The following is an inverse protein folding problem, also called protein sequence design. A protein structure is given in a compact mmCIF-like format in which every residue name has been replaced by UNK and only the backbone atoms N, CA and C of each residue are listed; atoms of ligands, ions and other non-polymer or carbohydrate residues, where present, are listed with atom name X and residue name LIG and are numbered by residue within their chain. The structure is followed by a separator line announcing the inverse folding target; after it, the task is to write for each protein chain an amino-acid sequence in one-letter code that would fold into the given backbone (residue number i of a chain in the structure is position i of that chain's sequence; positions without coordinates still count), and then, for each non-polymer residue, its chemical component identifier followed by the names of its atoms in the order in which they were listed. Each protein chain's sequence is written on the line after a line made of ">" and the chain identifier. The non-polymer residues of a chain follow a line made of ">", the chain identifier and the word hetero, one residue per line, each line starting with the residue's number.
data_IF_397606541262
#
_entry.id   IF_397606541262
#
_cell.length_a   1.000
_cell.length_b   1.000
_cell.length_c   1.000
_cell.angle_alpha   90.00
_cell.angle_beta   90.00
_cell.angle_gamma   90.00
#
_symmetry.space_group_name_H-M   'P 1'
#
loop_
_entity.id
_entity.type
_entity.pdbx_description
1 polymer ?
#
# COMPACT_ATOMS: atom_id res chain seq x y z
N UNK A 1 12.43 -21.52 2.55
CA UNK A 1 10.93 -21.47 2.78
C UNK A 1 10.37 -20.34 2.05
N UNK A 2 10.85 -19.54 2.33
CA UNK A 2 10.39 -17.94 1.55
C UNK A 2 10.10 -17.91 0.31
N UNK A 3 10.71 -18.00 -0.71
CA UNK A 3 10.30 -18.62 -2.11
C UNK A 3 9.54 -19.81 -2.41
N UNK A 4 9.56 -20.26 -1.97
CA UNK A 4 8.53 -21.90 -1.32
C UNK A 4 7.08 -21.03 -1.34
N UNK A 5 7.25 -20.23 0.04
CA UNK A 5 5.83 -19.39 0.29
C UNK A 5 5.37 -18.80 -0.53
N UNK A 6 6.10 -18.11 -1.48
CA UNK A 6 5.69 -16.78 -2.39
C UNK A 6 5.03 -17.68 -3.67
N UNK A 7 5.81 -18.99 -4.70
CA UNK A 7 5.27 -19.44 -5.25
C UNK A 7 4.37 -20.13 -5.44
N UNK A 8 3.36 -20.52 -4.70
CA UNK A 8 2.55 -20.97 -4.04
C UNK A 8 1.37 -19.84 -4.29
N UNK A 9 1.23 -18.32 -4.73
CA UNK A 9 0.83 -17.63 -4.20
C UNK A 9 0.66 -16.90 -5.47
N UNK A 10 1.83 -16.15 -5.78
CA UNK A 10 2.08 -15.39 -7.42
C UNK A 10 2.34 -16.20 -8.56
N UNK A 11 2.48 -17.56 -8.61
CA UNK A 11 2.69 -17.89 -10.08
C UNK A 11 3.55 -17.22 -11.04
N UNK A 12 3.98 -16.46 -10.76
CA UNK A 12 5.25 -15.53 -11.66
C UNK A 12 6.47 -15.53 -10.84
N UNK A 13 7.11 -16.89 -11.15
CA UNK A 13 8.42 -16.48 -10.74
C UNK A 13 9.42 -15.85 -10.92
N UNK A 14 9.29 -15.06 -12.13
CA UNK A 14 10.30 -13.68 -12.00
C UNK A 14 10.49 -12.61 -11.43
N UNK A 15 8.64 -12.82 -11.30
CA UNK A 15 8.36 -11.53 -9.97
C UNK A 15 8.84 -11.69 -8.57
N UNK A 16 9.02 -13.05 -8.06
CA UNK A 16 9.33 -13.83 -7.07
C UNK A 16 10.85 -13.70 -6.92
N UNK A 17 11.30 -14.07 -7.85
CA UNK A 17 13.04 -13.98 -7.88
C UNK A 17 13.69 -12.27 -7.54
N UNK A 18 12.96 -11.62 -8.60
CA UNK A 18 12.94 -10.00 -8.10
C UNK A 18 12.85 -9.35 -6.77
N UNK A 19 11.63 -9.79 -6.28
CA UNK A 19 10.97 -9.53 -4.88
C UNK A 19 12.51 -10.32 -3.99
N UNK A 20 12.79 -11.19 -4.24
CA UNK A 20 14.05 -12.44 -3.01
C UNK A 20 14.61 -11.49 -3.00
N UNK A 21 15.76 -10.94 -4.19
CA UNK A 21 16.63 -10.37 -4.64
C UNK A 21 16.37 -8.99 -4.28
N UNK A 22 15.50 -8.01 -3.62
CA UNK A 22 15.58 -6.77 -3.20
C UNK A 22 15.35 -6.73 -1.81
N UNK A 23 14.80 -7.51 -1.09
CA UNK A 23 14.35 -7.76 -0.26
C UNK A 23 16.01 -8.11 0.34
N UNK A 24 16.41 -9.19 -0.27
CA UNK A 24 17.61 -9.89 0.29
C UNK A 24 19.36 -8.33 0.26
N UNK A 25 19.14 -7.59 -0.55
CA UNK A 25 19.70 -6.47 -0.61
C UNK A 25 19.76 -5.58 0.41
N UNK A 26 18.37 -5.27 0.95
CA UNK A 26 17.42 -4.44 2.05
C UNK A 26 18.04 -4.85 3.10
N UNK A 27 17.82 -6.64 3.26
CA UNK A 27 18.62 -6.95 4.62
C UNK A 27 20.07 -7.26 5.04
N UNK A 28 20.93 -6.70 3.85
CA UNK A 28 22.19 -6.81 3.76
C UNK A 28 22.50 -5.05 4.48
N UNK A 29 21.45 -4.69 4.78
CA UNK A 29 21.94 -3.11 5.57
C UNK A 29 22.93 -2.09 4.57
N UNK A 30 23.01 -2.34 3.41
CA UNK A 30 24.16 -1.77 3.02
C UNK A 30 24.44 0.28 2.90
N UNK A 31 23.28 0.40 2.82
CA UNK A 31 23.00 1.91 3.07
C UNK A 31 22.09 2.23 4.90
N UNK A 32 22.35 2.56 5.61
CA UNK A 32 21.84 3.37 6.51
C UNK A 32 21.00 4.53 5.81
N UNK A 33 19.66 4.19 5.53
CA UNK A 33 18.78 5.29 5.01
C UNK A 33 18.00 5.76 5.88
N UNK A 34 17.49 7.06 6.18
CA UNK A 34 16.56 7.56 6.86
C UNK A 34 15.22 7.44 6.59
N UNK A 35 14.95 6.80 5.23
CA UNK A 35 13.76 6.46 4.23
C UNK A 35 13.22 5.11 4.78
N UNK A 36 12.16 4.85 4.99
CA UNK A 36 11.58 3.15 5.04
C UNK A 36 11.86 2.55 3.73
N UNK A 37 11.72 1.32 3.65
CA UNK A 37 12.05 0.31 2.34
C UNK A 37 10.56 0.20 1.92
N UNK A 38 10.13 0.93 1.08
CA UNK A 38 9.01 1.40 0.29
C UNK A 38 8.53 0.36 -1.03
N UNK A 39 7.36 -0.28 -1.12
CA UNK A 39 7.23 -1.10 -2.62
C UNK A 39 5.85 -0.79 -2.70
N UNK A 40 5.34 -0.45 -3.91
CA UNK A 40 4.22 -0.41 -4.43
C UNK A 40 3.67 -1.76 -5.44
N UNK A 41 2.63 -2.42 -4.96
CA UNK A 41 1.76 -3.67 -5.81
C UNK A 41 1.14 -3.06 -6.41
N UNK A 42 1.19 -3.10 -7.83
CA UNK A 42 0.03 -2.63 -8.73
C UNK A 42 -0.79 -3.82 -9.24
N UNK A 43 -2.06 -4.04 -9.37
CA UNK A 43 -2.25 -4.95 -10.04
C UNK A 43 -4.13 -5.19 -9.90
N UNK A 44 -4.77 -5.83 -10.98
CA UNK A 44 -6.47 -6.00 -10.26
C UNK A 44 -6.32 -6.93 -9.73
N UNK A 45 -7.57 -6.59 -8.89
CA UNK A 45 -8.16 -7.14 -7.33
C UNK A 45 -8.69 -8.71 -7.78
N UNK A 46 -7.97 -9.77 -6.36
CA UNK A 46 -7.80 -11.29 -6.54
C UNK A 46 -6.39 -11.87 -6.85
N UNK A 47 -5.78 -10.96 -7.35
CA UNK A 47 -4.33 -11.62 -8.06
C UNK A 47 -3.32 -11.94 -6.51
N UNK A 48 -3.81 -11.42 -5.60
CA UNK A 48 -2.85 -12.33 -4.26
C UNK A 48 -2.20 -10.95 -3.56
N UNK A 49 -1.81 -9.95 -4.33
CA UNK A 49 -1.09 -8.73 -3.72
C UNK A 49 -1.10 -8.74 -2.37
N UNK A 50 -2.30 -8.60 -1.46
CA UNK A 50 -2.32 -8.60 -0.02
C UNK A 50 -1.91 -9.69 1.04
N UNK A 51 -1.75 -10.84 0.02
CA UNK A 51 -1.11 -11.84 0.77
C UNK A 51 0.27 -12.25 0.44
N UNK A 52 0.55 -11.62 -0.81
CA UNK A 52 2.34 -11.86 -0.86
C UNK A 52 2.93 -10.69 0.45
N UNK A 53 2.53 -9.64 0.87
CA UNK A 53 2.56 -8.84 1.70
C UNK A 53 2.55 -9.33 3.16
N UNK A 54 2.00 -10.16 3.80
CA UNK A 54 2.04 -11.62 4.51
C UNK A 54 2.59 -12.46 4.38
N UNK A 55 3.27 -12.90 3.30
CA UNK A 55 4.19 -13.78 3.64
C UNK A 55 5.51 -12.62 3.41
N UNK A 56 5.69 -12.11 3.23
CA UNK A 56 6.45 -10.99 3.47
C UNK A 56 6.77 -10.58 4.72
N UNK A 57 5.98 -10.15 5.57
CA UNK A 57 5.79 -9.38 6.82
C UNK A 57 6.30 -11.36 8.00
N UNK A 58 5.46 -12.23 7.46
CA UNK A 58 5.91 -13.06 8.40
C UNK A 58 7.48 -13.78 8.27
N UNK A 59 7.93 -13.81 6.82
CA UNK A 59 9.20 -14.11 6.66
C UNK A 59 10.40 -12.76 7.22
N UNK A 60 10.15 -11.24 6.98
CA UNK A 60 11.15 -10.47 7.13
C UNK A 60 10.82 -9.84 8.54
N UNK A 61 9.48 -10.05 9.33
CA UNK A 61 9.31 -9.63 10.65
C UNK A 61 9.10 -10.60 11.60
N UNK A 62 8.75 -11.21 11.35
CA UNK A 62 8.22 -13.06 12.50
C UNK A 62 7.08 -12.33 12.70
N UNK A 63 5.75 -11.50 12.65
CA UNK A 63 5.02 -11.53 12.56
C UNK A 63 3.89 -11.25 11.48
N UNK A 64 2.88 -10.41 12.06
CA UNK A 64 1.73 -10.34 10.81
C UNK A 64 1.82 -8.54 10.63
N UNK A 65 1.99 -8.22 9.28
CA UNK A 65 2.13 -7.05 8.85
C UNK A 65 0.51 -5.86 9.67
N UNK A 66 1.20 -4.82 10.32
CA UNK A 66 0.64 -3.71 10.84
C UNK A 66 -0.45 -3.22 9.32
N UNK A 67 -1.55 -3.39 9.25
CA UNK A 67 -2.60 -3.48 8.04
C UNK A 67 -3.58 -2.61 8.13
N UNK A 68 -3.23 -1.10 7.27
CA UNK A 68 -4.88 -0.34 7.29
C UNK A 68 -5.07 -0.58 5.86
N UNK A 69 -6.62 -0.92 5.57
CA UNK A 69 -7.48 -0.81 4.79
C UNK A 69 -8.08 0.82 4.54
N UNK A 70 -6.98 1.23 3.40
CA UNK A 70 -7.21 2.59 3.40
C UNK A 70 -8.45 2.97 3.01
N UNK A 71 -9.27 2.49 2.36
CA UNK A 71 -11.00 2.88 2.13
C UNK A 71 -11.24 3.18 3.40
N UNK A 72 -11.35 2.84 4.66
CA UNK A 72 -11.82 3.21 5.71
C UNK A 72 -11.50 4.77 5.85
N UNK A 73 -10.74 5.00 5.49
CA UNK A 73 -9.99 6.97 4.91
C UNK A 73 -10.08 7.32 4.28
N UNK A 74 -11.70 7.20 3.71
CA UNK A 74 -11.71 7.91 2.29
C UNK A 74 -12.13 9.49 2.87
N UNK A 75 -12.25 10.01 3.36
CA UNK A 75 -12.47 11.36 4.28
C UNK A 75 -11.43 12.18 5.28
N UNK A 76 -11.59 13.35 5.45
CA UNK A 76 -10.26 14.14 5.82
C UNK A 76 -10.08 14.01 7.30
N UNK A 77 -11.04 13.44 7.75
CA UNK A 77 -11.26 13.52 9.68
C UNK A 77 -10.64 11.47 9.63
N UNK A 78 -10.13 10.77 8.83
CA UNK A 78 -9.62 9.85 8.75
C UNK A 78 -8.56 10.04 9.38
N UNK A 79 -7.63 11.05 8.97
CA UNK A 79 -6.60 10.93 9.53
C UNK A 79 -6.48 11.25 10.60
N UNK A 80 -6.65 11.58 11.94
CA UNK A 80 -6.95 11.32 13.07
C UNK A 80 -6.85 10.54 13.62
N UNK A 81 -7.62 9.26 12.99
CA UNK A 81 -7.19 7.53 13.53
C UNK A 81 -5.65 7.37 13.25
N UNK A 82 -4.98 8.16 12.49
CA UNK A 82 -3.37 7.66 11.92
C UNK A 82 -2.93 8.44 13.14
N UNK A 83 -2.54 9.94 13.28
CA UNK A 83 -1.97 10.74 14.11
C UNK A 83 -3.00 11.36 15.31
N UNK A 84 -3.77 10.56 15.66
CA UNK A 84 -4.31 11.03 16.81
C UNK A 84 -5.29 12.01 16.80
N UNK A 85 -6.55 12.32 17.53
CA UNK A 85 -7.02 13.38 17.66
C UNK A 85 -6.19 15.19 18.07
N UNK A 86 -6.74 15.87 17.88
CA UNK A 86 -6.01 17.12 18.73
C UNK A 86 -6.48 17.42 20.00
N UNK A 87 -5.59 17.98 20.74
CA UNK A 87 -6.22 18.15 22.02
C UNK A 87 -7.50 19.19 22.32
N UNK A 88 -8.10 18.39 23.06
CA UNK A 88 -9.79 19.14 23.03
C UNK A 88 -11.24 19.04 21.84
N UNK A 89 -10.66 18.29 21.36
CA UNK A 89 -11.38 17.28 20.22
C UNK A 89 -11.64 15.99 21.35
N UNK A 90 -13.71 15.57 21.07
CA UNK A 90 -13.94 14.48 21.75
C UNK A 90 -13.11 13.22 21.16
N UNK A 91 -12.28 12.52 22.38
CA UNK A 91 -11.54 11.58 21.79
C UNK A 91 -10.42 11.23 21.58
N UNK A 92 -9.76 12.69 21.99
CA UNK A 92 -8.11 13.32 22.04
C UNK A 92 -7.47 12.30 23.72
N UNK A 93 -8.45 11.27 24.12
CA UNK A 93 -8.00 10.81 25.88
C UNK A 93 -6.34 10.07 25.02
N UNK A 94 -5.58 10.20 25.83
CA UNK A 94 -4.21 9.87 25.84
C UNK A 94 -4.10 8.25 25.53
N UNK A 95 -5.32 7.27 25.97
CA UNK A 95 -5.17 6.21 26.28
C UNK A 95 -5.92 4.77 24.63
N UNK A 96 -5.63 5.80 23.55
CA UNK A 96 -6.23 5.52 22.44
C UNK A 96 -4.84 4.94 21.51
N UNK A 97 -4.60 3.32 21.46
CA UNK A 97 -3.08 3.08 21.01
C UNK A 97 -3.53 3.01 19.51
N UNK A 98 -2.55 4.17 18.82
CA UNK A 98 -2.11 4.22 17.54
C UNK A 98 -1.71 3.14 16.59
N UNK A 99 -1.97 3.39 15.65
CA UNK A 99 -1.79 2.17 14.17
C UNK A 99 -0.46 1.78 14.50
N UNK A 100 0.68 2.63 14.55
CA UNK A 100 1.90 2.46 14.50
C UNK A 100 2.64 2.84 16.20
N UNK A 101 1.94 2.60 16.73
CA UNK A 101 2.73 2.98 18.43
C UNK A 101 3.73 1.98 18.92
N UNK A 102 3.26 0.27 18.11
CA UNK A 102 4.35 -0.54 18.04
C UNK A 102 5.42 -0.23 17.20
N UNK A 103 6.01 0.49 16.83
CA UNK A 103 7.36 0.91 15.63
C UNK A 103 7.90 1.59 17.52
N UNK A 104 7.57 2.31 18.37
CA UNK A 104 8.23 2.45 19.30
C UNK A 104 8.80 1.03 19.91
N UNK A 105 8.38 -0.04 20.05
CA UNK A 105 9.02 -1.07 20.71
C UNK A 105 9.79 -2.09 19.52
N UNK A 106 9.32 -2.29 18.73
CA UNK A 106 9.53 -2.71 17.56
C UNK A 106 9.70 -2.25 16.20
N UNK A 107 11.29 -1.53 15.46
CA UNK A 107 11.20 -0.41 14.71
C UNK A 107 11.01 -1.61 13.20
N UNK A 108 11.18 -3.04 13.44
CA UNK A 108 11.56 -3.91 12.27
C UNK A 108 9.91 -4.78 12.18
N UNK A 109 9.13 -3.68 11.30
CA UNK A 109 7.71 -3.87 11.53
C UNK A 109 7.32 -3.82 9.91
N UNK A 110 6.89 -5.10 9.19
CA UNK A 110 6.15 -5.01 8.06
C UNK A 110 4.53 -4.11 8.22
N UNK A 111 4.51 -3.22 6.91
CA UNK A 111 3.06 -2.02 6.93
C UNK A 111 2.43 -2.30 5.48
N UNK A 112 1.08 -2.46 6.02
CA UNK A 112 0.29 -2.79 4.70
C UNK A 112 -0.37 -2.16 4.21
N UNK A 113 -0.39 -1.04 3.46
CA UNK A 113 -1.42 0.15 2.89
C UNK A 113 -2.40 -0.54 2.16
N UNK A 114 -3.43 -1.07 2.21
CA UNK A 114 -4.36 -1.92 1.51
C UNK A 114 -5.02 -1.06 0.41
N UNK A 115 -5.11 -1.18 -0.90
CA UNK A 115 -6.11 -0.30 -1.64
C UNK A 115 -5.98 1.22 -1.73
N UNK A 116 -4.73 1.61 -1.35
CA UNK A 116 -3.95 3.05 -1.17
C UNK A 116 -4.74 4.31 -1.94
N UNK A 117 -5.48 3.64 -3.46
CA UNK A 117 -5.79 4.89 -4.44
C UNK A 117 -7.50 5.34 -3.92
N UNK A 118 -7.77 4.73 -2.61
CA UNK A 118 -9.35 5.01 -1.90
C UNK A 118 -9.51 6.00 -0.91
N UNK A 119 -8.12 6.05 -0.25
CA UNK A 119 -7.91 7.27 1.07
C UNK A 119 -8.09 8.85 0.47
N UNK A 120 -8.74 9.34 1.06
CA UNK A 120 -8.45 10.99 1.01
C UNK A 120 -6.82 11.44 1.15
N UNK A 121 -7.08 12.52 0.10
CA UNK A 121 -5.75 12.74 -0.35
C UNK A 121 -4.52 13.64 0.84
N UNK A 122 -5.38 13.45 1.95
CA UNK A 122 -4.70 14.30 3.17
C UNK A 122 -3.97 13.41 4.12
N UNK A 123 -4.25 12.12 4.06
CA UNK A 123 -3.78 10.64 3.89
C UNK A 123 -3.04 10.08 3.42
N UNK A 124 -3.17 10.61 1.81
CA UNK A 124 -2.03 10.36 0.86
C UNK A 124 -1.04 10.96 1.06
N UNK A 125 -1.10 12.54 1.20
CA UNK A 125 -0.17 13.48 1.63
C UNK A 125 0.60 13.40 2.99
N UNK A 126 -0.32 12.85 4.16
CA UNK A 126 0.52 11.85 5.01
C UNK A 126 1.92 11.18 4.86
N UNK A 127 1.44 9.87 4.24
CA UNK A 127 2.39 8.55 3.66
C UNK A 127 3.42 9.23 2.50
N UNK A 128 3.22 10.19 1.91
CA UNK A 128 4.02 10.62 1.01
C UNK A 128 5.40 11.34 1.18
N UNK A 129 4.64 11.85 2.90
CA UNK A 129 5.71 12.60 4.08
C UNK A 129 7.04 11.34 4.67
N UNK A 130 5.92 10.23 5.01
CA UNK A 130 6.63 9.12 5.76
C UNK A 130 7.21 8.56 4.57
N UNK A 131 7.60 8.33 3.23
CA UNK A 131 7.81 8.09 2.23
C UNK A 131 9.58 8.68 1.91
N UNK A 132 9.04 10.36 2.32
CA UNK A 132 10.12 10.77 1.77
C UNK A 132 10.85 11.40 3.19
N UNK A 133 10.12 11.32 4.22
CA UNK A 133 11.32 11.39 5.56
C UNK A 133 11.76 10.49 6.67
N UNK A 134 10.46 9.19 6.31
CA UNK A 134 10.71 8.34 7.42
C UNK A 134 10.45 8.37 8.35
N UNK A 135 9.46 9.79 8.88
CA UNK A 135 9.07 10.19 10.02
C UNK A 135 7.21 10.40 10.25
N UNK A 136 7.22 10.11 11.13
CA UNK A 136 5.31 10.37 11.16
C UNK A 136 5.16 11.43 12.67
N UNK A 137 5.08 12.70 12.94
CA UNK A 137 4.71 13.16 13.89
C UNK A 137 2.79 13.37 14.13
N UNK A 138 2.95 12.80 15.12
CA UNK A 138 1.25 12.76 15.95
C UNK A 138 1.04 13.59 16.47
N UNK A 139 -0.26 14.24 16.08
CA UNK A 139 -1.54 15.46 17.27
C UNK A 139 -0.77 15.83 18.12
N UNK A 140 -0.05 14.54 19.13
CA UNK A 140 0.23 15.07 20.26
C UNK A 140 1.79 15.52 20.14
N UNK A 141 2.60 15.37 19.28
CA UNK A 141 4.15 15.98 18.71
C UNK A 141 4.87 14.83 18.63
N UNK A 142 4.67 13.31 19.46
CA UNK A 142 5.38 12.33 19.32
C UNK A 142 5.76 12.02 17.62
N UNK A 143 6.86 11.68 17.85
CA UNK A 143 7.70 11.02 16.96
C UNK A 143 7.42 9.91 16.21
N UNK A 144 7.31 9.24 15.18
CA UNK A 144 7.64 7.99 14.98
C UNK A 144 8.23 7.79 13.97
N UNK A 145 9.25 6.65 13.92
CA UNK A 145 10.32 6.75 13.36
C UNK A 145 10.12 5.02 12.52
N UNK A 146 10.33 5.13 11.31
CA UNK A 146 9.69 4.48 10.21
C UNK A 146 10.94 3.97 9.71
N UNK A 147 12.21 4.47 9.36
CA UNK A 147 13.32 4.24 8.60
C UNK A 147 13.30 2.54 8.35
N UNK A 148 13.65 1.85 10.05
CA UNK A 148 13.65 0.29 9.62
C UNK A 148 12.79 -0.22 9.45
N UNK A 149 11.61 0.26 8.80
CA UNK A 149 10.04 -0.68 8.41
C UNK A 149 9.83 -1.09 6.91
N UNK A 150 9.38 -1.62 6.41
CA UNK A 150 9.09 -1.89 5.02
C UNK A 150 7.29 -1.32 4.84
N UNK A 151 7.55 -0.49 4.07
CA UNK A 151 6.17 -0.31 3.99
C UNK A 151 5.81 -0.71 2.61
N UNK A 152 4.62 -1.59 2.27
CA UNK A 152 3.89 -1.88 1.09
C UNK A 152 2.52 -1.35 0.95
N UNK A 153 2.72 -0.64 -0.15
CA UNK A 153 1.23 -0.15 -0.73
C UNK A 153 0.55 -0.81 -1.66
N UNK A 154 -0.87 -1.44 -1.66
CA UNK A 154 -1.57 -2.16 -2.73
C UNK A 154 -2.58 -1.24 -3.51
N UNK A 155 -2.57 -1.36 -4.75
CA UNK A 155 -3.33 -0.58 -6.19
C UNK A 155 -3.70 -0.95 -6.77
N UNK A 156 -5.32 -1.11 -7.27
CA UNK A 156 -5.69 -1.15 -8.37
C UNK A 156 -5.68 -0.23 -9.31
N UNK A 157 -5.24 0.59 -9.52
CA UNK A 157 -5.27 2.20 -10.23
C UNK A 157 -4.79 1.57 -11.62
N UNK A 158 -5.26 2.11 -12.49
CA UNK A 158 -4.51 1.23 -14.09
C UNK A 158 -4.70 0.07 -14.39
N UNK A 159 -5.39 -0.21 -13.86
CA UNK A 159 -5.82 -1.77 -13.87
C UNK A 159 -7.30 -1.82 -14.37
N UNK A 160 -7.84 -1.15 -14.61
CA UNK A 160 -8.91 -1.21 -15.40
C UNK A 160 -8.92 -2.10 -16.70
N UNK A 161 -9.72 -3.29 -16.64
CA UNK A 161 -9.69 -4.04 -17.94
C UNK A 161 -10.31 -2.88 -19.13
N UNK A 162 -9.44 -2.81 -20.35
CA UNK A 162 -9.88 -2.50 -21.42
C UNK A 162 -11.22 -3.22 -21.90
N UNK A 163 -12.73 -3.11 -21.62
CA UNK A 163 -13.45 -3.62 -21.97
C UNK A 163 -13.61 -3.82 -23.60
N UNK A 164 -13.17 -4.63 -24.03
CA UNK A 164 -13.16 -4.84 -25.73
C UNK A 164 -14.62 -4.52 -25.88
N UNK A 165 -15.48 -3.30 -26.21
CA UNK A 165 -16.61 -3.34 -26.64
C UNK A 165 -16.38 -3.72 -28.29
N UNK A 166 -16.98 -5.73 -28.18
CA UNK A 166 -17.46 -6.08 -29.37
C UNK A 166 -17.98 -4.92 -29.89
N UNK A 167 -18.06 -3.76 -30.46
CA UNK A 167 -18.89 -3.14 -31.23
C UNK A 167 -19.39 -3.56 -32.46
N UNK A 168 -20.40 -4.65 -32.72
CA UNK A 168 -20.60 -5.03 -34.03
C UNK A 168 -21.22 -3.29 -34.79
N UNK A 169 -20.32 -3.54 -35.89
CA UNK A 169 -19.96 -2.78 -37.35
C UNK A 169 -21.29 -3.17 -37.77
N UNK A 170 -22.83 -2.76 -37.51
CA UNK A 170 -23.30 -2.87 -38.89
C UNK A 170 -23.20 -1.63 -40.20
N UNK A 171 -22.64 -1.85 -40.90
CA UNK A 171 -22.34 -1.28 -41.97
C UNK A 171 -23.42 -1.23 -43.09
N UNK A 172 -24.11 -0.39 -42.67
CA UNK A 172 -25.61 0.41 -43.70
C UNK A 172 -24.85 0.57 -44.39
N UNK A 173 -24.38 0.40 -45.84
CA UNK A 173 -24.50 0.73 -47.17
C UNK A 173 -25.93 1.67 -47.87
N UNK A 174 -25.91 2.17 -47.69
CA UNK A 174 -26.91 3.37 -48.55
C UNK A 174 -26.69 3.50 -49.83
N UNK A 175 -26.36 2.46 -50.71
CA UNK A 175 -26.34 3.18 -52.16
C UNK A 175 -27.76 4.17 -52.80
N UNK A 176 -27.28 5.49 -52.84
CA UNK A 176 -28.11 6.26 -53.49
C UNK A 176 -28.28 6.10 -55.13
N UNK A 177 -29.06 5.67 -55.25
CA UNK A 177 -29.46 5.97 -56.71
C UNK A 177 -29.99 7.20 -57.02
N UNK A 178 -29.26 7.69 -57.42
CA UNK A 178 -29.25 9.37 -58.90
C UNK A 178 -30.78 8.65 -59.91
N UNK A 179 -31.88 9.20 -60.39
CA UNK A 179 -32.74 9.42 -61.29
C UNK A 179 -32.93 10.47 -60.80
N UNK A 180 -32.64 11.64 -62.52
CA UNK A 180 -33.61 12.74 -63.19
C UNK A 180 -33.64 13.56 -62.51
#
# INVERSE_FOLDING_TARGET
>A
AFRRDLSAVCGQEAIIDDLVNVLKLHSLHIRPTKKPFTMLFIGPSGVGKTEVAKIIAKNCAGEKPITLNMSEFYYDAGINRIIGSPAGYLGSDSNVELPFDKLKSNPYQVILLDEFEKCDRSVQRLFMSVFDEGILTTSQGNVIDFSKSIIIATTNAGCTAKSRSIGFNSDSTSETRSEE
#
